data_IF_025971375083
#
_entry.id   IF_025971375083
#
_cell.length_a   1.000
_cell.length_b   1.000
_cell.length_c   1.000
_cell.angle_alpha   90.00
_cell.angle_beta   90.00
_cell.angle_gamma   90.00
#
_symmetry.space_group_name_H-M   'P 1'
#
loop_
_entity.id
_entity.type
_entity.pdbx_description
1 polymer ?
#
# COMPACT_ATOMS: atom_id res chain seq x y z
N UNK A 1 12.47 -7.59 1.46
CA UNK A 1 10.98 -8.92 1.22
C UNK A 1 10.79 -9.18 -0.11
N UNK A 2 11.14 -10.46 -0.92
CA UNK A 2 10.61 -10.32 -2.02
C UNK A 2 9.01 -10.99 -2.06
N UNK A 3 9.03 -11.99 -1.11
CA UNK A 3 7.54 -13.12 -0.80
C UNK A 3 6.51 -12.28 -0.33
N UNK A 4 6.41 -11.12 -0.06
CA UNK A 4 5.47 -10.16 0.78
C UNK A 4 3.83 -10.53 -0.38
N UNK A 5 2.82 -11.00 0.71
CA UNK A 5 1.33 -10.96 -0.10
C UNK A 5 0.73 -10.06 0.76
N UNK A 6 -0.34 -9.37 0.22
CA UNK A 6 -1.82 -8.52 0.68
C UNK A 6 -2.71 -9.04 0.34
N UNK A 7 -3.56 -9.11 1.28
CA UNK A 7 -5.10 -9.59 1.46
C UNK A 7 -5.92 -8.90 2.09
N UNK A 8 -7.04 -8.34 1.57
CA UNK A 8 -8.06 -7.04 2.12
C UNK A 8 -9.51 -8.07 2.04
N UNK A 9 -9.88 -7.73 3.12
CA UNK A 9 -11.17 -8.40 3.00
C UNK A 9 -12.46 -7.53 2.81
N UNK A 10 -13.35 -7.81 1.49
CA UNK A 10 -13.72 -6.57 1.47
C UNK A 10 -14.91 -6.19 1.79
N UNK A 11 -15.64 -7.30 3.12
CA UNK A 11 -16.68 -6.68 4.00
C UNK A 11 -16.09 -6.28 5.18
N UNK A 12 -15.28 -6.18 5.62
CA UNK A 12 -14.85 -5.71 6.68
C UNK A 12 -13.36 -4.58 6.56
N UNK A 13 -12.87 -4.38 5.31
CA UNK A 13 -11.72 -3.98 5.15
C UNK A 13 -10.60 -4.07 5.84
N UNK A 14 -10.72 -5.45 6.47
CA UNK A 14 -9.40 -5.65 6.98
C UNK A 14 -8.17 -5.81 6.17
N UNK A 15 -6.94 -5.81 6.21
CA UNK A 15 -5.61 -6.25 5.86
C UNK A 15 -4.88 -6.80 6.44
N UNK A 16 -3.91 -7.70 5.71
CA UNK A 16 -3.62 -8.97 6.28
C UNK A 16 -2.24 -8.94 5.37
N UNK A 17 -0.83 -8.69 6.05
CA UNK A 17 0.10 -9.10 5.04
C UNK A 17 0.99 -10.27 5.54
N UNK A 18 1.66 -10.88 4.62
CA UNK A 18 2.10 -12.35 5.10
C UNK A 18 3.60 -12.61 4.42
N UNK A 19 4.34 -12.92 4.86
CA UNK A 19 5.95 -13.55 4.03
C UNK A 19 6.36 -14.91 3.52
N UNK A 20 5.30 -15.40 3.64
CA UNK A 20 5.15 -17.04 3.17
C UNK A 20 3.96 -17.06 2.21
N UNK A 21 3.52 -18.77 2.38
CA UNK A 21 2.60 -19.13 1.54
C UNK A 21 1.09 -19.51 2.79
N UNK A 22 0.29 -19.21 2.59
CA UNK A 22 -0.73 -19.68 3.70
C UNK A 22 -2.28 -19.54 2.94
N UNK A 23 -3.47 -20.08 3.29
CA UNK A 23 -4.57 -19.81 3.48
C UNK A 23 -4.93 -18.80 4.52
N UNK A 24 -5.68 -17.58 4.02
CA UNK A 24 -6.40 -16.81 4.88
C UNK A 24 -7.32 -16.78 4.98
N UNK A 25 -8.37 -16.42 6.03
CA UNK A 25 -10.06 -16.66 6.06
C UNK A 25 -10.08 -15.46 6.35
N UNK A 26 -11.05 -14.58 6.56
CA UNK A 26 -11.31 -13.48 6.91
C UNK A 26 -12.95 -13.71 6.88
N UNK A 27 -13.94 -12.85 7.61
CA UNK A 27 -15.00 -13.01 8.09
C UNK A 27 -15.86 -14.36 7.43
N UNK A 28 -15.36 -15.67 7.72
CA UNK A 28 -15.84 -17.06 7.18
C UNK A 28 -15.42 -17.26 5.23
N UNK A 29 -14.41 -15.96 4.67
CA UNK A 29 -14.58 -16.42 3.58
C UNK A 29 -12.95 -16.80 3.63
N UNK A 30 -12.68 -17.38 2.75
CA UNK A 30 -11.24 -17.68 1.91
C UNK A 30 -10.65 -16.07 1.27
N UNK A 31 -9.16 -15.77 1.44
CA UNK A 31 -9.17 -14.39 1.15
C UNK A 31 -8.12 -14.90 0.11
N UNK A 32 -8.20 -14.11 -0.89
CA UNK A 32 -7.13 -14.48 -2.40
C UNK A 32 -6.46 -13.09 -2.05
N UNK A 33 -5.07 -13.11 -2.13
CA UNK A 33 -3.94 -12.38 -2.18
C UNK A 33 -3.99 -11.23 -3.41
N UNK A 34 -3.72 -10.23 -3.22
CA UNK A 34 -3.76 -9.05 -3.83
C UNK A 34 -2.69 -9.12 -5.30
N UNK A 35 -3.13 -9.61 -6.29
CA UNK A 35 -1.66 -9.40 -7.78
C UNK A 35 -1.73 -7.80 -7.39
N UNK A 36 -0.15 -7.22 -7.35
CA UNK A 36 0.27 -6.05 -8.11
C UNK A 36 0.37 -5.44 -9.09
N UNK A 37 -0.67 -4.09 -9.60
CA UNK A 37 -0.43 -4.21 -11.15
C UNK A 37 0.81 -2.88 -10.54
N UNK A 38 1.45 -1.91 -12.10
CA UNK A 38 1.62 -1.17 -12.23
C UNK A 38 0.78 0.08 -11.80
N UNK A 39 1.68 1.00 -10.96
CA UNK A 39 0.46 2.47 -10.55
C UNK A 39 0.39 2.86 -11.88
N UNK A 40 -0.70 3.37 -12.44
CA UNK A 40 -1.23 4.07 -13.30
C UNK A 40 -1.74 5.72 -13.20
N UNK A 41 -1.80 6.85 -14.29
CA UNK A 41 -2.00 8.14 -14.01
C UNK A 41 -2.86 8.55 -13.08
N UNK A 42 -3.67 7.61 -12.88
CA UNK A 42 -5.03 8.12 -11.99
C UNK A 42 -4.26 7.74 -10.28
N UNK A 43 -3.03 7.37 -9.47
CA UNK A 43 -2.89 6.80 -9.04
C UNK A 43 -0.82 7.10 -8.72
N UNK A 44 -0.63 8.05 -9.80
CA UNK A 44 0.98 9.03 -9.27
C UNK A 44 1.00 9.22 -8.45
N UNK A 45 2.46 9.09 -8.04
CA UNK A 45 2.75 9.22 -7.06
C UNK A 45 3.91 9.98 -6.76
N UNK A 46 3.89 11.21 -6.14
CA UNK A 46 5.32 12.39 -5.89
C UNK A 46 5.77 12.02 -4.35
N UNK A 47 6.84 11.59 -4.15
CA UNK A 47 7.98 11.72 -3.33
C UNK A 47 8.84 12.32 -2.83
N UNK A 48 8.60 13.18 -1.74
CA UNK A 48 9.70 14.68 -1.60
C UNK A 48 10.30 14.18 -0.27
N UNK A 49 11.74 14.57 -0.13
CA UNK A 49 12.69 14.40 0.93
C UNK A 49 12.10 15.33 1.97
N UNK A 50 12.04 15.19 3.13
CA UNK A 50 12.26 16.18 3.89
C UNK A 50 12.63 15.61 5.46
N UNK A 51 13.63 16.39 5.63
CA UNK A 51 14.81 15.80 6.56
C UNK A 51 14.70 14.64 6.86
N UNK A 52 14.57 13.50 7.66
CA UNK A 52 14.38 12.48 7.57
C UNK A 52 13.22 11.35 7.23
N UNK A 53 12.07 12.10 6.34
CA UNK A 53 11.28 11.49 6.38
C UNK A 53 10.98 11.61 4.83
N UNK A 54 10.38 10.49 4.11
CA UNK A 54 10.09 10.28 2.75
C UNK A 54 8.34 10.86 3.40
N UNK A 55 8.04 12.08 2.35
CA UNK A 55 6.75 12.89 2.08
C UNK A 55 5.93 12.65 0.78
N UNK A 56 4.89 11.61 0.68
CA UNK A 56 4.49 10.77 -0.08
C UNK A 56 3.41 11.33 -0.08
N UNK A 57 2.72 11.98 -1.70
CA UNK A 57 1.87 12.19 -1.93
C UNK A 57 1.17 11.67 -3.10
N UNK A 58 0.17 11.06 -3.19
CA UNK A 58 -0.58 10.32 -3.90
C UNK A 58 -1.76 10.99 -5.09
N UNK A 59 -1.79 11.44 -6.37
CA UNK A 59 -2.53 11.78 -6.96
C UNK A 59 -3.96 10.94 -7.00
N UNK A 60 -4.56 10.57 -6.11
CA UNK A 60 -5.97 9.82 -6.42
C UNK A 60 -7.22 10.63 -5.30
N UNK A 61 -8.30 10.70 -6.00
CA UNK A 61 -9.61 10.88 -4.90
C UNK A 61 -10.03 10.10 -3.95
N UNK A 62 -10.56 11.10 -2.80
CA UNK A 62 -10.24 10.54 -1.07
C UNK A 62 -11.70 10.58 -0.92
N UNK A 63 -13.10 9.88 -1.85
CA UNK A 63 -14.30 9.97 -1.31
C UNK A 63 -14.91 8.61 -0.71
N UNK A 64 -15.63 8.97 -0.18
CA UNK A 64 -16.38 7.91 0.50
C UNK A 64 -16.54 6.33 0.06
N UNK A 65 -16.71 6.67 -1.17
CA UNK A 65 -17.10 5.37 -2.56
C UNK A 65 -15.77 5.14 -2.89
N UNK A 66 -14.47 6.06 -3.16
CA UNK A 66 -13.25 5.69 -3.91
C UNK A 66 -12.28 6.84 -3.36
N UNK A 67 -11.02 5.42 -2.78
CA UNK A 67 -10.28 5.80 -1.68
C UNK A 67 -9.22 4.78 -1.41
N UNK A 68 -7.87 5.59 -1.23
CA UNK A 68 -6.84 4.67 -0.96
C UNK A 68 -7.16 3.90 0.62
N UNK A 69 -6.92 2.53 1.00
CA UNK A 69 -7.10 2.00 1.73
C UNK A 69 -5.98 1.98 3.04
N UNK A 70 -4.78 1.58 2.24
CA UNK A 70 -3.27 1.99 3.11
C UNK A 70 -2.55 1.62 1.82
N UNK A 71 -1.08 2.41 2.34
CA UNK A 71 0.48 2.70 1.82
C UNK A 71 0.81 1.56 2.68
N UNK A 72 1.69 0.62 1.49
CA UNK A 72 2.50 -0.19 2.14
C UNK A 72 3.85 -0.01 1.79
N UNK A 73 5.38 0.78 2.93
CA UNK A 73 6.85 0.43 2.34
C UNK A 73 7.47 -0.20 2.81
N UNK A 74 7.69 -0.93 1.78
CA UNK A 74 8.58 -2.38 1.96
C UNK A 74 9.95 -2.42 1.57
N UNK A 75 10.32 -2.86 2.31
CA UNK A 75 11.88 -2.82 2.32
C UNK A 75 11.90 -4.07 1.97
N UNK A 76 14.00 -4.45 2.80
CA UNK A 76 14.40 -6.04 2.21
C UNK A 76 14.36 -7.20 3.62
N UNK A 77 14.21 -6.13 4.79
CA UNK A 77 13.76 -6.30 6.24
C UNK A 77 12.37 -6.20 6.79
N UNK A 78 11.97 -5.11 6.67
CA UNK A 78 10.82 -4.19 7.18
C UNK A 78 9.84 -4.04 5.74
N UNK A 79 8.24 -4.31 6.57
CA UNK A 79 7.23 -3.75 5.93
C UNK A 79 6.53 -2.54 6.90
N UNK A 80 6.59 -1.01 6.57
CA UNK A 80 5.83 -0.31 6.99
C UNK A 80 4.70 0.06 6.65
N UNK A 81 3.01 -0.07 6.81
CA UNK A 81 2.41 -0.11 6.64
C UNK A 81 1.11 0.91 7.49
N UNK A 82 0.92 2.45 6.61
CA UNK A 82 -0.09 3.33 7.28
C UNK A 82 -1.63 2.93 6.39
N UNK A 83 -2.63 2.80 7.39
CA UNK A 83 -4.38 3.01 7.17
C UNK A 83 -4.39 4.34 6.86
N UNK A 84 -5.02 4.48 5.68
CA UNK A 84 -5.97 5.56 5.32
C UNK A 84 -7.61 5.60 4.85
N UNK A 85 -8.33 6.42 5.38
CA UNK A 85 -9.56 6.85 5.58
C UNK A 85 -10.18 7.48 4.34
N UNK A 86 -11.47 7.18 4.06
CA UNK A 86 -11.57 8.24 3.19
C UNK A 86 -12.03 9.23 3.58
N UNK A 87 -12.13 10.38 2.63
CA UNK A 87 -12.07 12.08 2.92
C UNK A 87 -10.87 12.24 3.52
N UNK A 88 -9.85 11.62 4.05
CA UNK A 88 -8.05 11.98 4.76
C UNK A 88 -7.55 12.44 3.05
N UNK A 89 -6.63 13.48 3.42
CA UNK A 89 -5.64 13.33 1.83
C UNK A 89 -4.85 12.73 1.88
N UNK A 90 -4.84 12.11 0.35
CA UNK A 90 -4.06 11.05 0.03
C UNK A 90 -2.15 11.31 0.26
N UNK A 91 -1.68 11.54 1.33
CA UNK A 91 -0.76 11.60 1.79
C UNK A 91 0.05 11.16 3.00
N UNK A 92 1.29 10.46 3.02
CA UNK A 92 1.77 9.61 3.96
C UNK A 92 2.92 9.94 4.12
N UNK A 93 3.57 9.81 5.23
CA UNK A 93 4.89 10.25 5.70
C UNK A 93 5.93 8.73 6.21
N UNK A 94 6.64 8.61 5.82
CA UNK A 94 7.44 7.29 5.77
C UNK A 94 8.86 7.94 6.52
N UNK A 95 9.63 7.23 7.12
CA UNK A 95 10.86 7.45 7.94
C UNK A 95 11.46 6.91 6.88
N UNK A 96 12.53 7.75 6.38
CA UNK A 96 14.12 7.35 5.64
C UNK A 96 14.27 5.80 6.35
N UNK A 97 13.97 4.93 6.28
CA UNK A 97 14.34 3.76 6.42
C UNK A 97 16.30 3.24 5.53
N UNK A 98 17.06 2.48 6.61
CA UNK A 98 18.19 2.34 6.14
C UNK A 98 18.29 1.80 4.55
N UNK A 99 18.90 3.03 3.40
CA UNK A 99 18.78 2.31 2.06
C UNK A 99 18.46 3.51 1.28
N UNK A 100 18.68 3.54 -0.26
CA UNK A 100 17.91 4.70 -0.99
C UNK A 100 16.22 4.33 -1.55
N UNK A 101 15.75 5.49 -1.80
CA UNK A 101 14.29 5.15 -2.11
C UNK A 101 14.13 4.16 -3.56
N UNK A 102 15.24 4.07 -4.33
CA UNK A 102 15.76 3.33 -5.09
C UNK A 102 15.51 1.81 -5.49
N UNK A 103 15.59 1.12 -3.85
CA UNK A 103 15.62 0.04 -3.66
C UNK A 103 14.62 -0.55 -2.85
N UNK A 104 13.59 0.41 -2.33
CA UNK A 104 12.27 0.31 -2.04
C UNK A 104 10.85 0.32 -2.81
N UNK A 105 10.06 -0.53 -2.51
CA UNK A 105 8.66 -1.10 -3.09
C UNK A 105 7.53 -0.69 -2.10
N UNK A 106 7.01 0.79 -3.22
CA UNK A 106 5.77 1.45 -2.43
C UNK A 106 4.50 0.63 -3.02
N UNK A 107 3.80 0.32 -2.23
CA UNK A 107 2.36 -0.35 -2.89
C UNK A 107 1.35 0.04 -2.11
N UNK A 108 0.44 0.73 -2.90
CA UNK A 108 -0.70 1.45 -2.38
C UNK A 108 -1.92 0.33 -3.15
N UNK A 109 -2.90 0.59 -2.16
CA UNK A 109 -3.98 -0.27 -2.56
C UNK A 109 -5.38 0.20 -2.95
N UNK A 110 -6.14 0.35 -3.84
CA UNK A 110 -7.37 1.28 -3.87
C UNK A 110 -8.36 0.55 -4.04
N UNK A 111 -9.38 1.04 -3.19
CA UNK A 111 -10.90 0.20 -3.20
C UNK A 111 -11.39 -0.33 -4.12
N UNK A 112 -11.12 0.34 -5.27
CA UNK A 112 -11.92 -0.06 -6.92
C UNK A 112 -10.91 -0.28 -7.67
N UNK A 113 -9.55 -0.05 -7.48
CA UNK A 113 -8.22 -0.19 -8.94
C UNK A 113 -7.70 -1.79 -8.20
N UNK A 114 -7.95 -1.60 -6.85
CA UNK A 114 -7.04 -3.01 -6.28
C UNK A 114 -5.20 -2.25 -5.99
N UNK A 115 -4.63 -3.10 -5.92
CA UNK A 115 -3.02 -3.47 -5.22
C UNK A 115 -2.65 -2.88 -6.72
N UNK A 116 -1.54 -1.86 -6.53
CA UNK A 116 -0.91 -1.29 -6.91
C UNK A 116 0.74 -1.16 -6.38
N UNK A 117 1.81 -1.06 -7.59
CA UNK A 117 2.73 -0.93 -7.18
C UNK A 117 3.90 -0.28 -7.87
N UNK A 118 4.82 1.03 -7.31
CA UNK A 118 5.57 1.42 -7.76
C UNK A 118 6.79 0.72 -8.47
N UNK A 119 6.96 0.53 -9.98
CA UNK A 119 7.22 -0.28 -10.87
C UNK A 119 9.19 0.44 -10.62
N UNK A 120 9.69 -0.30 -9.78
CA UNK A 120 11.13 0.02 -10.34
C UNK A 120 11.57 -2.22 -10.47
#
# INVERSE_FOLDING_TARGET
>A
MKRIKFYVCPSCGNIISTTGEGEISCCGRKLKFEASKTIDNDHEITVEEIENDYYITINHEMTKEHYISFVAYVTYDRVLLIKLYPEQSPTVRFPKLCGKLERVKLYIYCNKHGLLMNGK
#
